data_IF_180990558556
#
_entry.id   IF_180990558556
#
_cell.length_a   1.000
_cell.length_b   1.000
_cell.length_c   1.000
_cell.angle_alpha   90.00
_cell.angle_beta   90.00
_cell.angle_gamma   90.00
#
_symmetry.space_group_name_H-M   'P 1'
#
loop_
_entity.id
_entity.type
_entity.pdbx_description
1 polymer ?
#
# COMPACT_ATOMS: atom_id res chain seq x y z
N UNK A 1 2.00 13.79 45.41
CA UNK A 1 0.83 15.06 45.30
C UNK A 1 -0.63 14.75 45.49
N UNK A 2 -1.63 14.85 46.30
CA UNK A 2 -2.86 14.29 46.64
C UNK A 2 -3.56 15.58 45.77
N UNK A 3 -4.67 15.02 45.05
CA UNK A 3 -6.09 15.95 45.57
C UNK A 3 -7.07 15.68 44.88
N UNK A 4 -7.63 14.91 45.51
CA UNK A 4 -9.05 14.09 45.20
C UNK A 4 -10.12 14.87 45.90
N UNK A 5 -11.24 15.98 44.80
CA UNK A 5 -12.29 16.63 44.94
C UNK A 5 -13.40 15.96 44.50
N UNK A 6 -13.89 14.79 44.34
CA UNK A 6 -15.06 14.81 45.17
C UNK A 6 -16.71 15.68 44.87
N UNK A 7 -17.61 14.76 44.65
CA UNK A 7 -19.06 15.36 44.62
C UNK A 7 -20.07 16.85 44.23
N UNK A 8 -21.21 16.82 43.58
CA UNK A 8 -22.65 16.21 44.66
C UNK A 8 -23.32 16.09 43.07
N UNK A 9 -24.37 15.01 43.65
CA UNK A 9 -25.55 14.99 42.98
C UNK A 9 -26.72 16.01 43.46
N UNK A 10 -27.35 16.13 42.34
CA UNK A 10 -28.78 16.98 42.60
C UNK A 10 -29.57 17.13 41.18
N UNK A 11 -30.65 16.56 40.94
CA UNK A 11 -31.93 16.24 41.57
C UNK A 11 -32.71 17.25 40.76
N UNK A 12 -33.27 16.80 39.26
CA UNK A 12 -34.75 16.96 39.38
C UNK A 12 -35.61 18.38 38.50
N UNK A 13 -35.51 18.15 37.65
CA UNK A 13 -37.32 18.87 36.72
C UNK A 13 -37.57 18.84 35.40
N UNK A 14 -38.56 17.85 34.99
CA UNK A 14 -39.27 17.86 34.22
C UNK A 14 -40.38 18.94 33.81
N UNK A 15 -40.46 20.15 33.21
CA UNK A 15 -41.63 20.63 32.82
C UNK A 15 -41.49 20.92 31.67
N UNK A 16 -42.96 20.32 31.50
CA UNK A 16 -43.59 20.79 29.95
C UNK A 16 -44.21 21.91 29.74
N UNK A 17 -43.60 22.15 27.92
CA UNK A 17 -44.01 23.67 27.69
C UNK A 17 -44.30 23.34 26.11
N UNK A 18 -45.29 23.88 25.41
CA UNK A 18 -45.41 23.89 23.92
C UNK A 18 -44.71 25.22 23.49
N UNK A 19 -44.46 25.33 22.39
CA UNK A 19 -43.91 26.97 21.63
C UNK A 19 -43.74 25.87 20.38
N UNK A 20 -44.76 26.55 19.29
CA UNK A 20 -44.96 26.21 18.09
C UNK A 20 -44.88 27.81 17.75
N UNK A 21 -43.62 28.31 17.10
CA UNK A 21 -43.75 29.56 16.30
C UNK A 21 -42.78 29.40 15.09
N UNK A 22 -43.72 29.41 13.67
CA UNK A 22 -43.21 29.29 12.83
C UNK A 22 -42.08 30.31 11.95
N UNK A 23 -41.04 29.70 10.81
CA UNK A 23 -40.35 30.41 10.32
C UNK A 23 -39.36 31.08 11.52
N UNK A 24 -37.71 30.39 11.68
CA UNK A 24 -36.93 31.54 10.84
C UNK A 24 -35.75 30.74 9.84
N UNK A 25 -35.98 30.98 9.03
CA UNK A 25 -35.13 31.30 7.63
C UNK A 25 -34.02 30.03 7.35
N UNK A 26 -34.72 29.13 6.71
CA UNK A 26 -33.70 28.69 5.53
C UNK A 26 -32.35 29.27 6.02
N UNK A 27 -31.21 28.26 6.01
CA UNK A 27 -29.73 28.39 5.55
C UNK A 27 -29.60 26.29 5.20
N UNK A 28 -30.83 26.19 4.12
CA UNK A 28 -30.03 24.63 3.46
C UNK A 28 -28.84 25.24 2.92
N UNK A 29 -27.58 24.98 4.38
CA UNK A 29 -26.21 24.83 3.42
C UNK A 29 -26.46 23.73 2.14
N UNK A 30 -26.49 23.46 1.15
CA UNK A 30 -26.52 22.35 -0.11
C UNK A 30 -25.13 22.90 -0.45
N UNK A 31 -24.32 22.32 0.59
CA UNK A 31 -22.96 21.89 -0.06
C UNK A 31 -23.01 20.99 -0.53
N UNK A 32 -22.86 20.86 -1.80
CA UNK A 32 -23.46 20.28 -3.29
C UNK A 32 -21.67 18.85 -2.97
N UNK A 33 -21.83 18.06 -1.64
CA UNK A 33 -20.74 17.22 -1.73
C UNK A 33 -20.44 16.19 -2.95
N UNK A 34 -19.99 16.81 -4.23
CA UNK A 34 -19.64 16.38 -5.86
C UNK A 34 -18.61 15.98 -5.31
N UNK A 35 -17.65 16.43 -4.16
CA UNK A 35 -16.36 15.81 -3.73
C UNK A 35 -15.95 14.25 -3.24
N UNK A 36 -17.40 13.76 -2.93
CA UNK A 36 -17.22 12.27 -2.19
C UNK A 36 -16.63 11.38 -3.18
N UNK A 37 -16.97 10.85 -4.07
CA UNK A 37 -16.71 9.97 -4.77
C UNK A 37 -14.99 9.94 -4.97
N UNK A 38 -15.11 11.54 -5.79
CA UNK A 38 -13.57 11.66 -6.35
C UNK A 38 -12.48 11.80 -5.42
N UNK A 39 -12.63 12.33 -4.33
CA UNK A 39 -11.84 12.57 -2.71
C UNK A 39 -11.41 11.28 -2.57
N UNK A 40 -12.59 10.40 -2.43
CA UNK A 40 -12.40 8.45 -2.28
C UNK A 40 -11.32 7.92 -2.76
N UNK A 41 -11.31 8.36 -4.23
CA UNK A 41 -11.01 7.27 -4.89
C UNK A 41 -9.48 7.95 -5.23
N UNK A 42 -9.46 9.48 -4.74
CA UNK A 42 -7.95 10.08 -4.98
C UNK A 42 -7.16 9.63 -3.91
N UNK A 43 -7.61 8.75 -2.28
CA UNK A 43 -7.45 8.93 -1.25
C UNK A 43 -7.01 7.58 -1.25
N UNK A 44 -7.89 6.89 -2.06
CA UNK A 44 -7.32 5.04 -2.32
C UNK A 44 -6.15 4.76 -2.99
N UNK A 45 -6.02 6.14 -4.25
CA UNK A 45 -5.03 5.59 -5.31
C UNK A 45 -3.70 6.60 -4.84
N UNK A 46 -3.69 7.46 -3.67
CA UNK A 46 -2.45 7.75 -2.76
C UNK A 46 -2.02 6.61 -2.25
N UNK A 47 -2.92 6.02 -1.36
CA UNK A 47 -2.96 4.87 -0.63
C UNK A 47 -1.91 3.67 -1.01
N UNK A 48 -2.43 3.48 -2.32
CA UNK A 48 -2.23 2.36 -3.65
C UNK A 48 -0.48 2.79 -3.89
N UNK A 49 -0.52 3.70 -4.28
CA UNK A 49 1.18 4.40 -4.37
C UNK A 49 1.80 3.68 -3.40
N UNK A 50 1.24 4.06 -2.28
CA UNK A 50 2.21 4.56 -1.03
C UNK A 50 2.57 2.69 -0.93
N UNK A 51 1.73 1.58 -0.80
CA UNK A 51 2.04 0.01 -0.71
C UNK A 51 2.83 -0.01 -1.76
N UNK A 52 2.69 0.44 -3.02
CA UNK A 52 3.91 0.23 -4.11
C UNK A 52 4.88 0.57 -3.69
N UNK A 53 5.40 1.85 -3.42
CA UNK A 53 6.55 2.62 -3.30
C UNK A 53 7.09 1.81 -2.28
N UNK A 54 6.39 1.19 -1.16
CA UNK A 54 7.19 0.23 0.07
C UNK A 54 7.54 -1.30 -0.56
N UNK A 55 6.27 -1.75 -1.14
CA UNK A 55 7.18 -2.70 -1.94
C UNK A 55 8.28 -2.93 -2.85
N UNK A 56 8.61 -1.65 -3.52
CA UNK A 56 9.79 -1.78 -4.87
C UNK A 56 10.87 -1.05 -3.39
N UNK A 57 10.48 -0.40 -3.01
CA UNK A 57 11.50 -0.12 -1.91
C UNK A 57 12.46 -1.49 -0.69
N UNK A 58 11.32 -2.17 -0.43
CA UNK A 58 11.79 -3.89 -0.24
C UNK A 58 12.25 -4.56 -0.48
N UNK A 59 11.99 -4.46 -2.14
CA UNK A 59 12.75 -5.14 -3.18
C UNK A 59 14.41 -4.76 -3.29
N UNK A 60 14.60 -3.34 -3.17
CA UNK A 60 15.52 -2.95 -3.47
C UNK A 60 16.75 -3.07 -1.80
N UNK A 61 16.05 -3.02 -1.20
CA UNK A 61 16.50 -3.16 0.30
C UNK A 61 17.12 -5.23 0.54
N UNK A 62 15.91 -5.34 -0.23
CA UNK A 62 15.76 -7.09 0.59
C UNK A 62 15.32 -7.45 1.68
N UNK A 63 14.21 -6.05 2.18
CA UNK A 63 14.00 -6.34 3.38
C UNK A 63 12.07 -6.38 3.21
N UNK A 64 11.85 -7.24 3.06
CA UNK A 64 10.03 -7.79 3.42
C UNK A 64 9.74 -7.00 4.88
N UNK A 65 10.29 -6.33 5.73
CA UNK A 65 9.74 -5.13 7.26
C UNK A 65 9.55 -4.36 6.71
N UNK A 66 9.93 -3.52 5.50
CA UNK A 66 9.58 -2.10 4.59
C UNK A 66 8.19 -2.53 4.28
N UNK A 67 7.75 -3.26 3.86
CA UNK A 67 6.73 -3.69 2.78
C UNK A 67 6.02 -3.90 3.82
N UNK A 68 5.49 -5.00 5.00
CA UNK A 68 4.81 -5.37 5.61
C UNK A 68 3.82 -4.70 6.65
N UNK A 69 4.46 -3.85 6.82
CA UNK A 69 3.19 -2.51 7.70
C UNK A 69 2.17 -1.77 6.54
N UNK A 70 2.39 -1.79 5.27
CA UNK A 70 1.67 -1.40 4.35
C UNK A 70 0.32 -2.35 4.24
N UNK A 71 0.93 -3.57 4.45
CA UNK A 71 -0.42 -4.73 4.43
C UNK A 71 -0.90 -5.25 5.13
N UNK A 72 -2.99 -4.97 4.81
CA UNK A 72 -3.64 -5.61 5.86
C UNK A 72 -3.51 -7.44 5.65
N UNK A 73 -4.41 -7.86 6.84
CA UNK A 73 -4.16 -9.01 7.05
C UNK A 73 -4.83 -9.86 5.68
N UNK A 74 -5.98 -9.57 5.28
CA UNK A 74 -7.05 -9.41 4.03
C UNK A 74 -6.65 -9.98 2.78
N UNK A 75 -5.19 -8.85 2.83
CA UNK A 75 -4.59 -8.70 1.54
C UNK A 75 -4.43 -9.86 0.69
N UNK A 76 -4.51 -10.29 -0.39
CA UNK A 76 -4.36 -11.20 -0.90
C UNK A 76 -3.20 -10.82 -2.28
N UNK A 77 -2.05 -11.41 -2.27
CA UNK A 77 -1.21 -11.26 -3.75
C UNK A 77 -0.51 -12.21 -4.11
N UNK A 78 -0.25 -12.30 -5.65
CA UNK A 78 -0.46 -14.16 -5.64
C UNK A 78 -0.69 -14.95 -6.15
N UNK A 79 -2.11 -14.77 -5.66
CA UNK A 79 -3.18 -15.86 -5.11
C UNK A 79 -2.87 -16.45 -3.55
N UNK A 80 -1.88 -15.50 -2.84
CA UNK A 80 -1.29 -15.83 -1.08
C UNK A 80 -1.75 -15.11 -0.53
N UNK A 81 -2.01 -15.06 0.91
CA UNK A 81 -2.65 -14.87 1.68
C UNK A 81 -1.21 -13.69 2.32
N UNK A 82 -1.30 -12.26 2.76
CA UNK A 82 -0.30 -12.03 3.59
C UNK A 82 1.22 -12.45 3.64
N UNK A 83 0.61 -13.23 4.83
CA UNK A 83 1.81 -14.32 5.51
C UNK A 83 2.17 -15.25 4.55
N UNK A 84 1.91 -16.11 3.70
CA UNK A 84 2.09 -16.27 2.73
C UNK A 84 2.86 -15.88 1.30
N UNK A 85 2.68 -15.34 0.80
CA UNK A 85 3.07 -14.18 0.42
C UNK A 85 4.81 -13.08 0.83
N UNK A 86 4.68 -12.41 1.60
CA UNK A 86 5.58 -12.27 2.76
C UNK A 86 6.70 -13.21 2.96
N UNK A 87 6.77 -14.34 3.77
CA UNK A 87 7.43 -15.32 3.64
C UNK A 87 7.86 -16.09 2.47
N UNK A 88 7.27 -15.90 1.18
CA UNK A 88 7.73 -16.52 -0.08
C UNK A 88 9.11 -15.13 -0.62
N UNK A 89 8.70 -13.38 -0.50
CA UNK A 89 9.36 -12.82 -0.62
C UNK A 89 10.92 -12.81 0.38
N UNK A 90 10.52 -13.05 2.03
CA UNK A 90 11.71 -13.31 2.73
C UNK A 90 12.56 -14.48 2.01
N UNK A 91 12.32 -15.13 1.75
CA UNK A 91 13.10 -16.36 0.95
C UNK A 91 13.78 -16.32 0.10
N UNK A 92 13.16 -15.42 -0.94
CA UNK A 92 13.64 -14.46 -2.28
C UNK A 92 14.84 -13.59 -1.62
N UNK A 93 14.50 -12.98 -0.75
CA UNK A 93 15.27 -11.59 -0.41
C UNK A 93 16.81 -12.36 0.41
N UNK A 94 16.47 -13.50 0.98
CA UNK A 94 17.76 -14.14 1.65
C UNK A 94 19.06 -14.77 0.51
N UNK A 95 18.34 -15.29 0.09
CA UNK A 95 18.73 -16.08 -1.20
C UNK A 95 19.82 -15.36 -2.33
N UNK A 96 19.71 -13.46 -2.03
CA UNK A 96 20.48 -12.78 -2.73
C UNK A 96 21.00 -12.51 -1.30
N UNK A 97 20.56 -12.18 0.04
CA UNK A 97 21.48 -11.44 1.07
C UNK A 97 22.99 -12.56 0.97
N UNK A 98 23.24 -13.34 0.63
CA UNK A 98 24.28 -14.73 1.13
C UNK A 98 25.45 -14.07 -0.08
N UNK A 99 24.75 -13.62 -1.04
CA UNK A 99 25.50 -12.69 -2.04
C UNK A 99 26.03 -11.56 -2.04
N UNK A 100 25.57 -10.71 -1.18
CA UNK A 100 25.68 -9.17 -1.05
C UNK A 100 27.06 -9.27 -0.99
N UNK A 101 28.53 -9.77 -0.78
CA UNK A 101 29.65 -9.47 -0.85
C UNK A 101 29.73 -8.80 -2.01
N UNK A 102 29.45 -9.14 -3.31
CA UNK A 102 29.46 -8.51 -4.70
C UNK A 102 28.25 -7.98 -4.98
N UNK A 103 27.68 -7.61 -4.56
CA UNK A 103 26.42 -6.68 -5.19
C UNK A 103 26.88 -5.01 -4.37
N UNK A 104 26.70 -4.07 -5.12
CA UNK A 104 26.96 -2.50 -4.77
C UNK A 104 25.33 -2.38 -4.56
N UNK A 105 24.42 -2.35 -5.44
CA UNK A 105 23.10 -1.71 -5.49
C UNK A 105 21.91 -2.94 -6.05
N UNK A 106 20.71 -2.38 -6.04
CA UNK A 106 19.70 -3.10 -6.82
C UNK A 106 19.38 -1.84 -7.82
N UNK A 107 19.03 -2.05 -9.09
CA UNK A 107 18.52 -1.09 -10.07
C UNK A 107 17.48 -1.60 -10.61
N UNK A 108 16.21 -0.90 -10.52
CA UNK A 108 14.89 -1.18 -10.63
C UNK A 108 15.04 -0.88 -12.39
N UNK A 109 14.40 -1.38 -13.04
CA UNK A 109 14.44 -1.37 -14.76
C UNK A 109 12.41 -1.67 -14.95
N UNK A 110 12.36 -0.91 -16.12
CA UNK A 110 11.15 -1.37 -16.81
C UNK A 110 11.18 -2.31 -17.64
N UNK A 111 10.44 -3.24 -18.06
CA UNK A 111 10.75 -4.03 -19.05
C UNK A 111 8.79 -4.74 -19.30
N UNK A 112 8.75 -5.71 -20.10
CA UNK A 112 7.87 -6.45 -20.35
C UNK A 112 7.54 -8.06 -20.52
N UNK A 113 6.32 -8.39 -19.49
CA UNK A 113 6.44 -9.91 -19.62
C UNK A 113 6.16 -10.49 -20.57
N UNK A 114 7.08 -11.57 -21.06
CA UNK A 114 7.49 -12.28 -22.35
C UNK A 114 6.43 -13.73 -22.44
N UNK A 115 5.52 -14.16 -21.29
CA UNK A 115 5.32 -15.60 -20.56
C UNK A 115 3.89 -15.00 -20.50
N UNK A 116 3.72 -15.47 -19.52
CA UNK A 116 1.77 -15.59 -18.98
C UNK A 116 1.05 -14.39 -18.81
N UNK A 117 1.51 -13.43 -19.21
CA UNK A 117 1.11 -12.17 -19.48
C UNK A 117 1.96 -11.27 -20.53
N UNK A 118 1.98 -11.80 -21.55
CA UNK A 118 2.48 -11.11 -22.91
C UNK A 118 2.22 -9.96 -22.85
N UNK A 119 3.06 -8.49 -23.00
CA UNK A 119 3.16 -7.22 -23.27
C UNK A 119 2.54 -6.82 -22.14
N UNK A 120 2.67 -7.17 -20.68
CA UNK A 120 1.98 -6.25 -19.46
C UNK A 120 3.41 -5.80 -19.00
N UNK A 121 3.61 -4.46 -18.30
CA UNK A 121 4.77 -3.97 -17.54
C UNK A 121 5.17 -4.85 -16.36
N UNK A 122 6.56 -4.29 -16.14
CA UNK A 122 7.23 -5.32 -15.56
C UNK A 122 8.22 -4.38 -15.05
N UNK A 123 8.41 -4.39 -13.23
CA UNK A 123 9.41 -4.24 -12.68
C UNK A 123 10.62 -5.25 -12.89
N UNK A 124 11.95 -4.83 -13.32
CA UNK A 124 12.40 -5.58 -13.24
C UNK A 124 13.45 -5.26 -11.85
N UNK A 125 14.22 -6.41 -10.72
CA UNK A 125 15.23 -6.31 -10.07
C UNK A 125 16.37 -6.38 -10.37
N UNK A 126 17.78 -5.42 -10.93
CA UNK A 126 18.97 -6.33 -11.25
C UNK A 126 19.56 -6.05 -10.64
N UNK A 127 20.92 -6.45 -10.38
CA UNK A 127 21.89 -6.35 -9.28
C UNK A 127 23.25 -5.93 -10.13
N UNK A 128 23.75 -4.97 -9.04
CA UNK A 128 25.26 -4.16 -9.85
C UNK A 128 25.88 -3.82 -9.23
N UNK A 129 27.32 -5.08 -9.70
CA UNK A 129 28.35 -4.90 -8.77
C UNK A 129 29.12 -3.97 -8.94
N UNK A 130 30.25 -3.62 -8.57
CA UNK A 130 31.54 -2.74 -8.56
C UNK A 130 31.32 -2.43 -10.30
N UNK A 131 30.56 -1.55 -10.87
CA UNK A 131 30.69 -0.94 -12.39
C UNK A 131 30.62 -1.97 -12.97
N UNK A 132 29.70 -3.00 -12.82
CA UNK A 132 29.07 -4.27 -13.59
C UNK A 132 27.84 -4.59 -13.31
N UNK A 133 26.62 -4.78 -14.44
CA UNK A 133 25.54 -5.43 -14.15
C UNK A 133 25.83 -6.57 -14.10
N UNK A 134 25.29 -7.63 -13.05
CA UNK A 134 25.53 -9.42 -13.05
C UNK A 134 24.53 -10.02 -13.46
N UNK A 135 24.76 -10.22 -15.08
CA UNK A 135 23.50 -10.66 -15.75
C UNK A 135 23.13 -11.66 -15.11
N UNK A 136 23.36 -12.13 -14.26
CA UNK A 136 22.81 -13.56 -13.90
C UNK A 136 21.39 -13.26 -12.63
N UNK A 137 21.85 -12.74 -11.94
CA UNK A 137 20.64 -12.09 -11.00
C UNK A 137 20.04 -11.10 -11.54
N UNK A 138 18.42 -11.42 -11.47
CA UNK A 138 17.49 -10.91 -11.69
C UNK A 138 16.36 -11.85 -11.24
N UNK A 139 15.11 -10.72 -10.57
CA UNK A 139 13.92 -10.91 -10.42
C UNK A 139 13.04 -10.23 -10.35
N UNK A 140 11.74 -10.23 -11.01
CA UNK A 140 10.54 -9.32 -11.53
C UNK A 140 9.33 -9.39 -10.81
N UNK A 141 8.48 -8.44 -11.44
CA UNK A 141 7.27 -8.57 -10.75
C UNK A 141 6.31 -7.91 -11.63
N UNK A 142 5.53 -8.20 -11.62
CA UNK A 142 3.99 -7.50 -12.29
C UNK A 142 3.32 -6.82 -10.91
N UNK A 143 3.27 -5.41 -11.73
CA UNK A 143 2.30 -4.59 -10.33
C UNK A 143 1.01 -4.37 -11.16
N UNK A 144 0.41 -4.70 -10.77
CA UNK A 144 -1.48 -4.42 -11.67
C UNK A 144 -2.24 -3.61 -10.78
N UNK A 145 -2.70 -2.56 -11.78
CA UNK A 145 -3.27 -1.84 -11.12
C UNK A 145 -5.15 -1.60 -12.19
N UNK A 146 -5.95 -1.37 -11.62
CA UNK A 146 -7.17 -0.77 -12.09
C UNK A 146 -7.67 0.47 -11.91
N UNK A 147 -8.14 1.38 -12.97
CA UNK A 147 -8.39 2.63 -12.22
C UNK A 147 -7.19 3.14 -11.48
N UNK A 148 -6.16 2.79 -11.37
CA UNK A 148 -5.12 3.18 -10.25
C UNK A 148 -5.32 2.93 -8.79
N UNK A 149 -5.70 1.50 -8.74
CA UNK A 149 -6.19 0.91 -7.44
C UNK A 149 -5.59 -0.13 -7.74
N UNK A 150 -4.14 -0.71 -6.53
CA UNK A 150 -3.78 -1.46 -6.58
C UNK A 150 -4.15 -2.95 -6.41
N UNK A 151 -4.30 -3.67 -7.64
CA UNK A 151 -5.34 -5.11 -7.32
C UNK A 151 -4.37 -6.42 -7.03
N UNK A 152 -3.02 -6.53 -7.70
CA UNK A 152 -2.21 -7.90 -7.65
C UNK A 152 -0.93 -7.39 -7.97
N UNK A 153 0.03 -7.99 -7.21
CA UNK A 153 1.39 -8.06 -7.23
C UNK A 153 1.97 -9.21 -6.93
N UNK A 154 2.35 -9.90 -8.49
CA UNK A 154 3.02 -11.42 -8.53
C UNK A 154 4.62 -11.53 -9.88
N UNK A 155 4.72 -12.23 -9.22
CA UNK A 155 6.40 -12.58 -9.71
C UNK A 155 6.16 -13.00 -11.17
N UNK A 156 7.06 -12.35 -12.14
CA UNK A 156 7.40 -12.90 -13.52
C UNK A 156 8.84 -13.03 -13.78
N UNK A 157 8.47 -14.56 -14.07
CA UNK A 157 10.12 -15.41 -14.53
C UNK A 157 10.10 -15.78 -16.18
N UNK A 158 9.83 -14.63 -17.15
CA UNK A 158 9.77 -14.49 -18.13
C UNK A 158 9.20 -13.10 -18.45
N UNK A 159 10.35 -12.80 -19.02
CA UNK A 159 10.72 -11.22 -19.27
C UNK A 159 11.47 -10.61 -20.04
N UNK A 160 11.51 -9.13 -20.99
CA UNK A 160 12.25 -8.48 -21.78
C UNK A 160 12.56 -7.25 -21.33
N UNK A 161 13.47 -6.60 -20.86
CA UNK A 161 14.24 -5.63 -20.81
C UNK A 161 13.23 -4.50 -21.94
N UNK A 162 12.86 -3.67 -21.79
CA UNK A 162 12.75 -1.93 -22.72
C UNK A 162 13.62 -1.34 -22.65
#
# INVERSE_FOLDING_TARGET
MRILFRSEVFLILQWSGLINFSNLFMLKTTVHLSTCSTFQQTAQVNHCQNIIDAFIESCKALDVSIFEPFMAENNVFEEKTKYLFLAGLKKLFDSYKDEKIFFHKIVVEDGSCTGCNNGKSVKIFSFKGWGRIIKTDHFAYVIERENGILTDIYRCNLFCKS
#
